data_IF_540064139118
#
_entry.id   IF_540064139118
#
_cell.length_a   1.000
_cell.length_b   1.000
_cell.length_c   1.000
_cell.angle_alpha   90.00
_cell.angle_beta   90.00
_cell.angle_gamma   90.00
#
_symmetry.space_group_name_H-M   'P 1'
#
loop_
_entity.id
_entity.type
_entity.pdbx_description
1 polymer ?
#
# COMPACT_ATOMS: atom_id res chain seq x y z
N UNK A 1 -4.10 3.00 13.00
CA UNK A 1 -4.78 1.79 13.59
C UNK A 1 -6.10 1.22 13.30
N UNK A 2 -6.19 0.12 12.96
CA UNK A 2 -6.90 -1.03 12.52
C UNK A 2 -8.32 -0.81 13.77
N UNK A 3 -9.11 -0.47 12.87
CA UNK A 3 -10.65 -0.71 13.31
C UNK A 3 -11.67 -1.84 13.19
N UNK A 4 -11.02 -3.25 13.02
CA UNK A 4 -11.37 -3.99 12.27
C UNK A 4 -12.54 -4.37 12.72
N UNK A 5 -13.80 -4.68 12.35
CA UNK A 5 -15.19 -5.09 13.44
C UNK A 5 -15.29 -6.40 13.63
N UNK A 6 -14.87 -7.27 12.92
CA UNK A 6 -14.61 -8.73 12.74
C UNK A 6 -13.00 -8.90 12.52
N UNK A 7 -12.91 -9.90 13.60
CA UNK A 7 -10.93 -10.18 13.16
C UNK A 7 -11.26 -11.62 12.95
N UNK A 8 -10.31 -12.55 11.84
CA UNK A 8 -10.34 -13.60 11.76
C UNK A 8 -9.50 -14.55 13.62
N UNK A 9 -10.07 -15.71 13.44
CA UNK A 9 -10.17 -16.94 14.79
C UNK A 9 -8.56 -16.71 15.31
N UNK A 10 -7.84 -16.33 14.28
CA UNK A 10 -6.19 -16.61 14.47
C UNK A 10 -5.86 -15.07 14.72
N UNK A 11 -6.39 -13.92 14.84
CA UNK A 11 -6.20 -12.76 15.31
C UNK A 11 -6.25 -12.21 16.54
N UNK A 12 -5.56 -11.73 17.37
CA UNK A 12 -5.39 -10.66 18.76
C UNK A 12 -5.51 -9.02 18.46
N UNK A 13 -5.84 -8.36 19.11
CA UNK A 13 -5.46 -6.93 19.04
C UNK A 13 -4.66 -6.90 20.20
N UNK A 14 -3.30 -5.76 19.68
CA UNK A 14 -2.94 -5.77 20.51
C UNK A 14 -2.68 -4.65 21.33
N UNK A 15 -2.53 -4.70 22.99
CA UNK A 15 -2.88 -4.03 24.07
C UNK A 15 -1.97 -2.85 23.72
N UNK A 16 -1.87 -1.55 23.82
CA UNK A 16 -0.69 -0.51 23.76
C UNK A 16 -0.29 -0.21 24.93
N UNK A 17 -1.34 -0.88 25.82
CA UNK A 17 -0.13 -0.63 27.33
C UNK A 17 0.64 -1.56 27.70
N UNK A 18 1.33 -2.58 27.16
CA UNK A 18 1.91 -3.83 27.41
C UNK A 18 2.80 -3.76 26.12
N UNK A 19 4.02 -3.90 26.73
CA UNK A 19 5.36 -4.07 25.58
C UNK A 19 4.63 -5.42 24.82
N UNK A 20 5.38 -4.71 23.29
CA UNK A 20 5.00 -6.18 22.23
C UNK A 20 5.45 -8.18 22.48
N UNK A 21 6.76 -7.32 23.05
CA UNK A 21 7.38 -8.61 23.25
C UNK A 21 6.88 -9.72 24.44
N UNK A 22 5.86 -8.75 25.29
CA UNK A 22 5.42 -9.44 26.55
C UNK A 22 4.11 -9.99 25.66
N UNK A 23 4.05 -9.89 24.42
CA UNK A 23 2.14 -9.77 23.81
C UNK A 23 2.76 -10.81 22.75
N UNK A 24 3.69 -11.47 22.24
CA UNK A 24 4.09 -11.97 21.50
C UNK A 24 4.45 -13.75 21.64
N UNK A 25 4.69 -13.43 23.34
CA UNK A 25 5.69 -14.69 23.54
C UNK A 25 6.38 -15.12 22.74
N UNK A 26 6.62 -16.57 22.94
CA UNK A 26 7.75 -17.24 22.44
C UNK A 26 7.36 -17.90 20.68
N UNK A 27 6.13 -17.76 20.84
CA UNK A 27 5.37 -18.92 19.42
C UNK A 27 6.03 -18.42 18.19
N UNK A 28 6.32 -17.14 17.82
CA UNK A 28 6.74 -16.84 16.13
C UNK A 28 8.11 -17.32 15.84
N UNK A 29 8.28 -18.05 15.28
CA UNK A 29 9.87 -18.30 14.67
C UNK A 29 10.64 -16.67 13.86
N UNK A 30 9.81 -15.82 13.46
CA UNK A 30 9.86 -14.70 12.73
C UNK A 30 8.58 -13.44 12.76
N UNK A 31 8.93 -12.26 13.09
CA UNK A 31 7.93 -11.29 13.36
C UNK A 31 8.06 -10.24 11.81
N UNK A 32 6.87 -10.23 11.48
CA UNK A 32 6.84 -9.50 10.08
C UNK A 32 5.81 -8.22 10.43
N UNK A 33 6.57 -7.00 10.63
CA UNK A 33 5.96 -5.54 10.48
C UNK A 33 5.60 -5.25 9.47
N UNK A 34 4.50 -4.78 9.19
CA UNK A 34 4.04 -3.77 7.42
C UNK A 34 4.37 -2.16 7.97
N UNK A 35 5.29 -2.01 9.24
CA UNK A 35 5.69 -0.36 9.24
C UNK A 35 6.80 -0.55 9.67
N UNK A 36 7.98 0.32 9.31
CA UNK A 36 9.05 0.40 10.33
C UNK A 36 9.63 0.23 12.19
N UNK A 37 10.05 -0.83 12.18
CA UNK A 37 9.96 -0.62 13.72
C UNK A 37 11.88 -0.97 13.81
N UNK A 38 11.72 0.00 15.02
CA UNK A 38 12.49 0.35 15.52
C UNK A 38 12.57 0.01 17.24
N UNK A 39 12.02 -1.28 17.64
CA UNK A 39 12.55 -1.57 19.12
C UNK A 39 13.51 -3.08 19.18
N UNK A 40 13.66 -3.29 20.42
CA UNK A 40 14.14 -4.64 20.60
C UNK A 40 13.48 -5.57 20.70
N UNK A 41 13.26 -6.88 19.68
CA UNK A 41 12.98 -7.86 19.84
C UNK A 41 13.64 -8.92 20.44
N UNK A 42 13.49 -10.05 20.94
CA UNK A 42 13.88 -10.90 21.19
C UNK A 42 13.91 -12.39 20.23
N UNK A 43 12.80 -12.40 19.16
CA UNK A 43 12.69 -13.24 17.87
C UNK A 43 13.33 -12.53 16.91
N UNK A 44 13.75 -13.09 15.92
CA UNK A 44 13.72 -12.43 14.47
C UNK A 44 13.17 -11.57 13.73
N UNK A 45 13.25 -10.51 13.42
CA UNK A 45 12.17 -9.52 12.73
C UNK A 45 12.47 -9.46 10.86
N UNK A 46 11.41 -8.87 10.19
CA UNK A 46 11.41 -8.31 9.09
C UNK A 46 10.66 -6.87 9.36
N UNK A 47 10.69 -6.04 8.52
CA UNK A 47 9.52 -4.87 8.57
C UNK A 47 9.21 -4.69 7.08
N UNK A 48 8.46 -4.25 6.47
CA UNK A 48 8.22 -3.55 5.36
C UNK A 48 7.83 -2.44 5.53
N UNK A 49 7.89 -1.42 4.69
CA UNK A 49 8.28 0.14 4.66
C UNK A 49 7.11 0.28 3.45
N UNK A 50 5.64 0.57 3.20
CA UNK A 50 4.31 0.59 2.44
C UNK A 50 4.72 2.09 1.62
N UNK A 51 5.26 3.16 2.16
CA UNK A 51 5.09 4.50 1.64
C UNK A 51 6.29 5.26 2.07
N UNK A 52 6.87 6.06 1.11
CA UNK A 52 7.55 7.20 1.07
C UNK A 52 7.47 7.99 2.60
N UNK A 53 8.62 7.99 2.95
CA UNK A 53 9.03 8.72 4.27
C UNK A 53 8.91 10.56 3.59
N UNK A 54 8.05 10.94 4.49
CA UNK A 54 8.01 12.40 4.52
C UNK A 54 8.65 13.04 5.08
N UNK A 55 9.38 12.82 5.93
CA UNK A 55 10.55 13.24 6.93
C UNK A 55 11.80 12.67 7.05
N UNK A 56 13.11 13.01 7.10
CA UNK A 56 14.17 12.04 7.12
C UNK A 56 14.15 11.04 8.16
N UNK A 57 14.11 9.96 7.59
CA UNK A 57 13.73 8.46 8.58
C UNK A 57 15.10 7.56 8.66
N UNK A 58 15.58 6.86 9.43
CA UNK A 58 16.24 6.13 9.60
C UNK A 58 15.82 4.47 9.99
N UNK A 59 16.23 3.33 8.65
CA UNK A 59 15.55 2.46 9.18
C UNK A 59 16.17 1.26 9.59
N UNK A 60 15.55 0.10 10.05
CA UNK A 60 16.38 -0.81 10.80
C UNK A 60 16.87 -1.94 9.49
N UNK A 61 17.89 -2.22 9.47
CA UNK A 61 18.36 -2.94 8.84
C UNK A 61 17.61 -4.04 8.20
N UNK A 62 16.78 -4.94 8.99
CA UNK A 62 15.67 -5.42 8.93
C UNK A 62 14.53 -4.67 7.55
N UNK A 63 14.49 -3.56 7.34
CA UNK A 63 13.60 -2.75 6.93
C UNK A 63 13.78 -2.88 4.95
N UNK A 64 13.00 -3.68 4.56
CA UNK A 64 12.54 -4.34 3.33
C UNK A 64 11.44 -2.96 2.56
N UNK A 65 12.46 -2.62 0.98
CA UNK A 65 11.11 -1.76 0.01
C UNK A 65 10.39 -2.32 -0.98
N UNK A 66 9.46 -1.92 -0.99
CA UNK A 66 8.44 -2.82 -2.20
C UNK A 66 8.80 -2.25 -3.63
N UNK A 67 10.14 -1.84 -3.86
CA UNK A 67 10.87 -1.95 -5.41
C UNK A 67 12.01 -1.22 -5.60
N UNK A 68 12.64 -1.80 -6.20
CA UNK A 68 14.23 -0.75 -6.27
C UNK A 68 14.26 0.31 -5.76
N UNK A 69 12.88 1.51 -6.73
CA UNK A 69 13.34 2.93 -6.77
C UNK A 69 12.70 3.33 -5.42
N UNK A 70 11.96 2.49 -4.64
CA UNK A 70 11.39 3.29 -3.51
C UNK A 70 12.50 2.26 -2.33
N UNK A 71 13.40 1.68 -2.23
CA UNK A 71 14.48 1.45 -1.43
C UNK A 71 15.24 2.58 -1.87
N UNK A 72 15.84 2.94 -2.99
CA UNK A 72 16.78 4.23 -3.44
C UNK A 72 16.29 5.90 -3.21
N UNK A 73 14.86 5.46 -3.03
CA UNK A 73 14.47 7.14 -2.41
C UNK A 73 14.89 6.79 -0.89
N UNK A 74 15.22 5.52 -0.10
CA UNK A 74 15.25 5.78 1.23
C UNK A 74 16.99 5.48 1.58
N UNK A 75 17.51 5.83 0.69
CA UNK A 75 19.09 5.15 0.26
C UNK A 75 19.05 3.67 1.20
N UNK A 76 18.51 2.85 0.26
CA UNK A 76 18.55 1.17 1.04
C UNK A 76 18.69 0.57 -0.50
N UNK A 77 18.53 -0.67 -0.17
CA UNK A 77 19.10 -1.77 -1.41
C UNK A 77 18.62 -2.83 -1.64
N UNK A 78 17.76 -3.21 -0.35
CA UNK A 78 17.11 -4.34 -0.23
C UNK A 78 15.58 -4.12 -0.26
N UNK A 79 15.13 -5.05 -1.00
CA UNK A 79 13.69 -4.32 -1.89
C UNK A 79 13.47 -5.97 -2.34
N UNK A 80 11.88 -6.38 -1.65
CA UNK A 80 11.13 -7.21 -2.63
C UNK A 80 9.62 -6.55 -3.24
N UNK A 81 9.25 -7.23 -5.01
CA UNK A 81 8.30 -6.54 -5.31
C UNK A 81 6.99 -6.95 -4.73
N UNK A 82 5.71 -6.93 -4.93
CA UNK A 82 4.68 -7.17 -4.02
C UNK A 82 4.18 -8.46 -5.70
N UNK A 83 3.85 -9.21 -4.97
CA UNK A 83 3.26 -10.48 -6.03
C UNK A 83 1.67 -9.88 -6.26
N UNK A 84 1.48 -10.84 -7.33
CA UNK A 84 -0.31 -10.37 -7.07
C UNK A 84 -0.52 -11.87 -7.03
N UNK A 85 -1.59 -12.59 -6.67
CA UNK A 85 -2.64 -13.63 -6.79
C UNK A 85 -3.13 -13.84 -8.59
N UNK A 86 -2.40 -14.42 -9.28
CA UNK A 86 -2.79 -14.36 -10.44
C UNK A 86 -4.24 -15.18 -11.26
N UNK A 87 -4.70 -16.20 -9.58
CA UNK A 87 -5.92 -16.96 -9.51
C UNK A 87 -7.50 -15.62 -9.03
N UNK A 88 -6.96 -14.59 -8.77
CA UNK A 88 -8.00 -13.44 -8.26
C UNK A 88 -7.98 -12.88 -9.23
N UNK A 89 -7.74 -12.89 -10.04
CA UNK A 89 -7.96 -12.05 -11.21
C UNK A 89 -8.16 -12.98 -13.07
N UNK A 90 -9.32 -12.64 -13.31
CA UNK A 90 -9.55 -12.94 -14.83
C UNK A 90 -8.63 -12.70 -15.80
N UNK A 91 -8.67 -13.94 -16.67
CA UNK A 91 -8.22 -13.62 -17.98
C UNK A 91 -8.32 -12.58 -19.06
N UNK A 92 -7.13 -11.40 -19.57
CA UNK A 92 -7.46 -10.00 -19.71
C UNK A 92 -7.62 -10.71 -21.41
N UNK A 93 -9.40 -10.17 -21.54
CA UNK A 93 -9.31 -10.04 -22.78
C UNK A 93 -8.68 -9.11 -23.94
N UNK A 94 -7.60 -9.68 -24.52
CA UNK A 94 -6.85 -9.19 -25.80
C UNK A 94 -7.12 -8.59 -27.09
N UNK A 95 -8.37 -9.49 -27.23
CA UNK A 95 -8.87 -9.58 -28.73
C UNK A 95 -9.76 -8.82 -29.49
N UNK A 96 -10.49 -7.75 -27.90
CA UNK A 96 -11.45 -6.45 -28.23
C UNK A 96 -10.75 -5.65 -27.14
N UNK A 97 -10.17 -4.29 -27.60
CA UNK A 97 -9.67 -3.42 -26.75
C UNK A 97 -10.46 -2.81 -26.96
N UNK A 98 -10.95 -2.33 -25.68
CA UNK A 98 -11.98 -1.37 -25.76
C UNK A 98 -11.48 0.13 -25.47
N UNK A 99 -11.98 0.63 -26.36
CA UNK A 99 -11.45 2.19 -26.79
C UNK A 99 -11.97 3.15 -25.45
N UNK A 100 -11.51 3.24 -24.53
CA UNK A 100 -11.21 3.95 -22.96
C UNK A 100 -10.07 3.85 -22.05
N UNK A 101 -9.61 4.75 -21.28
CA UNK A 101 -8.97 4.42 -20.40
C UNK A 101 -9.63 4.23 -19.36
N UNK A 102 -9.15 3.81 -18.45
CA UNK A 102 -8.63 3.79 -16.80
C UNK A 102 -8.15 4.03 -15.67
N UNK A 103 -8.91 5.17 -14.82
CA UNK A 103 -8.19 5.08 -13.62
C UNK A 103 -9.01 4.13 -12.52
N UNK A 104 -7.66 3.64 -12.01
CA UNK A 104 -8.44 2.78 -11.12
C UNK A 104 -7.33 2.97 -9.25
N UNK A 105 -7.75 3.93 -8.50
CA UNK A 105 -7.25 4.01 -7.71
C UNK A 105 -8.23 4.78 -6.45
N UNK A 106 -7.25 5.81 -5.35
CA UNK A 106 -8.20 6.72 -4.44
C UNK A 106 -8.19 8.25 -4.81
N UNK A 107 -9.12 8.20 -5.73
CA UNK A 107 -9.95 9.59 -6.17
C UNK A 107 -9.00 10.93 -5.67
N UNK A 108 -9.28 10.69 -4.24
CA UNK A 108 -9.06 11.53 -3.51
C UNK A 108 -7.59 11.81 -3.04
N UNK A 109 -6.44 10.57 -3.10
CA UNK A 109 -5.34 10.94 -2.72
C UNK A 109 -4.11 11.82 -3.93
N UNK A 110 -3.75 12.61 -3.74
CA UNK A 110 -3.38 13.89 -4.49
C UNK A 110 -1.81 13.21 -5.55
N UNK A 111 -1.34 11.98 -5.10
CA UNK A 111 -0.07 11.22 -5.14
C UNK A 111 -0.96 10.14 -6.51
N UNK A 112 -1.81 10.36 -6.70
CA UNK A 112 -2.65 9.44 -8.08
C UNK A 112 -3.44 10.40 -9.09
N UNK A 113 -3.03 12.04 -8.80
CA UNK A 113 -3.45 12.90 -10.01
C UNK A 113 -4.58 12.45 -10.64
N UNK A 114 -6.21 12.27 -10.31
CA UNK A 114 -7.07 12.01 -10.85
C UNK A 114 -7.46 13.79 -12.05
N UNK A 115 -7.48 14.78 -11.45
CA UNK A 115 -7.36 15.68 -12.45
C UNK A 115 -6.40 15.51 -13.22
N UNK A 116 -5.33 15.63 -13.47
CA UNK A 116 -4.58 15.41 -14.47
C UNK A 116 -4.16 14.56 -15.02
N UNK A 117 -5.16 13.17 -14.71
CA UNK A 117 -5.90 12.03 -15.76
C UNK A 117 -7.43 12.69 -16.60
N UNK A 118 -8.06 13.29 -16.16
CA UNK A 118 -9.17 13.77 -16.30
C UNK A 118 -8.77 14.73 -17.85
N UNK A 119 -8.02 16.26 -17.35
CA UNK A 119 -7.53 16.82 -18.55
C UNK A 119 -6.35 15.65 -19.83
N UNK A 120 -5.91 14.87 -19.53
CA UNK A 120 -5.24 14.13 -20.63
C UNK A 120 -6.13 13.53 -21.48
N UNK A 121 -7.14 13.34 -20.67
CA UNK A 121 -8.04 12.26 -21.46
C UNK A 121 -8.97 13.12 -22.66
N UNK A 122 -9.56 14.33 -21.74
CA UNK A 122 -10.47 15.29 -22.52
C UNK A 122 -9.73 15.59 -23.51
N UNK A 123 -8.21 15.67 -23.03
CA UNK A 123 -7.65 16.08 -24.51
C UNK A 123 -7.11 15.07 -25.94
N UNK A 124 -7.50 14.00 -25.22
CA UNK A 124 -7.26 13.01 -26.35
C UNK A 124 -8.76 12.36 -27.08
N UNK A 125 -9.96 13.11 -26.68
CA UNK A 125 -11.32 13.10 -26.83
C UNK A 125 -11.52 11.65 -26.83
N UNK A 126 -11.17 10.75 -25.68
CA UNK A 126 -11.20 9.30 -25.57
C UNK A 126 -12.52 8.91 -24.16
N UNK A 127 -13.10 8.09 -23.97
CA UNK A 127 -13.39 8.10 -22.70
C UNK A 127 -12.48 7.58 -21.64
N UNK A 128 -12.73 8.35 -20.43
CA UNK A 128 -12.29 7.71 -19.33
C UNK A 128 -13.24 7.10 -18.07
N UNK A 129 -12.92 5.78 -17.62
CA UNK A 129 -13.54 4.75 -16.59
C UNK A 129 -12.92 5.03 -15.41
N UNK A 130 -13.62 5.47 -14.22
CA UNK A 130 -12.71 5.74 -12.91
C UNK A 130 -13.38 4.97 -11.83
N UNK A 131 -12.94 3.93 -11.56
CA UNK A 131 -13.13 3.07 -10.33
C UNK A 131 -11.94 3.09 -9.13
N UNK A 132 -13.35 3.89 -7.63
CA UNK A 132 -12.37 4.12 -6.68
C UNK A 132 -13.50 3.56 -6.08
N UNK A 133 -12.95 3.12 -4.46
CA UNK A 133 -13.44 2.77 -3.52
C UNK A 133 -14.64 3.73 -2.78
N UNK A 134 -15.83 3.39 -2.43
CA UNK A 134 -16.37 4.30 -1.99
C UNK A 134 -16.78 5.57 -1.10
N UNK A 135 -15.81 6.45 -1.81
CA UNK A 135 -15.57 7.83 -1.50
C UNK A 135 -15.52 8.79 -2.92
N UNK A 136 -16.04 8.76 -3.46
CA UNK A 136 -15.64 10.14 -4.91
C UNK A 136 -16.39 11.46 -3.81
N UNK A 137 -15.53 11.92 -4.08
CA UNK A 137 -16.11 13.10 -3.37
C UNK A 137 -15.81 14.11 -5.18
N UNK A 138 -16.49 14.83 -5.92
CA UNK A 138 -16.32 15.55 -7.53
C UNK A 138 -16.58 17.02 -6.89
N UNK A 139 -15.61 17.58 -6.18
CA UNK A 139 -16.10 19.20 -6.06
C UNK A 139 -15.30 19.79 -7.69
N UNK A 140 -15.87 19.76 -8.44
CA UNK A 140 -15.60 20.71 -10.04
C UNK A 140 -16.01 22.40 -9.62
N UNK A 141 -15.06 22.59 -9.77
CA UNK A 141 -15.38 24.24 -9.26
C UNK A 141 -14.34 24.67 -11.30
N UNK A 142 -15.71 24.91 -11.89
CA UNK A 142 -15.64 25.56 -12.97
C UNK A 142 -15.32 26.97 -13.04
N UNK A 143 -14.37 27.11 -13.64
CA UNK A 143 -13.95 28.01 -14.43
C UNK A 143 -13.85 28.75 -15.52
#
# INVERSE_FOLDING_TARGET
MGNAKNLPSNATIANKNIPLTEQIDDWPDIVHFHRPYNGGLHVPYISTEHGNATLPTTYSRNCVFLSRKHAENHGADCYVYNGLNWDEYGEPNIAKPDDYFTFLGKAKAPTKNLSGTIHITRKAQSTLRVICGNRLSINQKQS
#
